data_IF_528189601700
#
_entry.id   IF_528189601700
#
_cell.length_a   1.000
_cell.length_b   1.000
_cell.length_c   1.000
_cell.angle_alpha   90.00
_cell.angle_beta   90.00
_cell.angle_gamma   90.00
#
_symmetry.space_group_name_H-M   'P 1'
#
loop_
_entity.id
_entity.type
_entity.pdbx_description
1 polymer ?
#
# COMPACT_ATOMS: atom_id res chain seq x y z
N UNK A 1 -12.71 -9.27 -20.77
CA UNK A 1 -13.16 -8.01 -20.34
C UNK A 1 -13.10 -6.96 -21.22
N UNK A 2 -14.61 -6.56 -21.83
CA UNK A 2 -14.52 -5.06 -22.55
C UNK A 2 -15.58 -4.21 -21.96
N UNK A 3 -15.90 -3.17 -21.79
CA UNK A 3 -16.32 -1.82 -21.56
C UNK A 3 -16.90 -1.01 -22.83
N UNK A 4 -18.44 -0.56 -22.84
CA UNK A 4 -18.85 0.47 -23.38
C UNK A 4 -18.23 2.04 -23.15
N UNK A 5 -17.02 2.36 -23.72
CA UNK A 5 -16.67 3.45 -24.57
C UNK A 5 -17.48 5.25 -24.82
N UNK A 6 -17.42 6.12 -24.44
CA UNK A 6 -17.84 7.03 -24.18
C UNK A 6 -18.15 7.10 -26.32
N UNK A 7 -17.58 6.65 -26.82
CA UNK A 7 -17.42 6.71 -28.03
C UNK A 7 -18.49 5.94 -28.68
N UNK A 8 -19.62 5.08 -28.25
CA UNK A 8 -19.94 4.04 -28.00
C UNK A 8 -19.25 2.99 -28.50
N UNK A 9 -17.88 2.29 -28.44
CA UNK A 9 -17.37 1.67 -29.09
C UNK A 9 -16.88 0.46 -27.91
N UNK A 10 -16.56 -0.80 -28.19
CA UNK A 10 -16.52 -1.99 -27.30
C UNK A 10 -14.57 -1.37 -27.12
N UNK A 11 -14.47 -0.90 -25.72
CA UNK A 11 -13.02 -1.28 -25.71
C UNK A 11 -12.47 -1.40 -24.62
N UNK A 12 -11.29 -2.49 -24.83
CA UNK A 12 -10.38 -3.48 -23.95
C UNK A 12 -10.28 -2.92 -22.69
N UNK A 13 -11.39 -3.77 -21.09
CA UNK A 13 -10.88 -2.88 -20.10
C UNK A 13 -9.17 -2.04 -19.76
N UNK A 14 -9.18 -1.49 -18.94
CA UNK A 14 -8.04 -1.24 -18.18
C UNK A 14 -7.31 -2.36 -17.43
N UNK A 15 -5.83 -2.05 -16.76
CA UNK A 15 -5.69 -2.50 -16.03
C UNK A 15 -5.74 -2.21 -14.75
N UNK A 16 -5.01 -2.31 -13.06
CA UNK A 16 -4.72 -1.88 -11.91
C UNK A 16 -3.58 -0.54 -12.38
N UNK A 17 -3.76 0.71 -11.76
CA UNK A 17 -2.58 1.59 -12.08
C UNK A 17 -2.89 2.48 -13.25
N UNK A 18 -3.64 1.91 -14.32
CA UNK A 18 -4.39 2.63 -15.47
C UNK A 18 -5.22 3.99 -15.31
N UNK A 19 -4.68 5.23 -15.54
CA UNK A 19 -6.10 6.13 -15.28
C UNK A 19 -7.35 5.52 -16.00
N UNK A 20 -8.30 6.40 -15.09
CA UNK A 20 -9.81 5.84 -15.30
C UNK A 20 -11.00 7.22 -14.99
N UNK A 21 -11.65 7.17 -15.69
CA UNK A 21 -12.86 8.27 -15.22
C UNK A 21 -13.78 7.46 -14.57
N UNK A 22 -14.20 5.95 -15.41
CA UNK A 22 -15.24 5.24 -14.57
C UNK A 22 -14.85 4.33 -14.09
N UNK A 23 -15.57 3.11 -13.13
CA UNK A 23 -15.24 1.99 -12.23
C UNK A 23 -15.46 0.58 -13.44
N UNK A 24 -16.14 1.20 -14.19
CA UNK A 24 -16.58 -0.07 -15.25
C UNK A 24 -15.17 -0.19 -16.63
N UNK A 25 -14.41 1.11 -16.65
CA UNK A 25 -13.13 1.45 -17.53
C UNK A 25 -12.20 0.10 -17.33
N UNK A 26 -12.20 -0.25 -15.84
CA UNK A 26 -11.36 -0.97 -15.12
C UNK A 26 -11.94 -2.30 -15.10
N UNK A 27 -10.89 -3.26 -15.03
CA UNK A 27 -10.63 -5.05 -15.12
C UNK A 27 -11.17 -5.16 -14.08
N UNK A 28 -11.09 -4.69 -12.86
CA UNK A 28 -11.15 -4.87 -10.94
C UNK A 28 -13.03 -4.18 -10.98
N UNK A 29 -13.34 -3.49 -12.05
CA UNK A 29 -14.66 -2.50 -12.00
C UNK A 29 -14.90 -1.20 -10.88
N UNK A 30 -13.02 -1.18 -10.16
CA UNK A 30 -13.03 0.06 -9.40
C UNK A 30 -12.07 1.12 -10.18
N UNK A 31 -12.60 2.51 -9.56
CA UNK A 31 -11.73 3.24 -10.39
C UNK A 31 -11.74 4.36 -9.13
N UNK A 32 -10.80 4.33 -8.62
CA UNK A 32 -10.50 5.46 -7.25
C UNK A 32 -9.45 6.34 -7.29
N UNK A 33 -9.91 7.85 -7.31
CA UNK A 33 -8.92 8.85 -7.09
C UNK A 33 -8.33 8.76 -8.50
N UNK A 34 -9.62 8.54 -9.94
CA UNK A 34 -8.82 8.67 -11.47
C UNK A 34 -7.86 7.55 -11.61
N UNK A 35 -7.93 6.13 -10.76
CA UNK A 35 -6.95 5.15 -11.14
C UNK A 35 -7.84 3.93 -10.75
N UNK A 36 -7.80 3.05 -12.00
CA UNK A 36 -8.18 1.34 -11.65
C UNK A 36 -7.44 0.85 -10.82
N UNK A 37 -8.10 0.38 -9.57
CA UNK A 37 -7.78 -0.56 -8.22
C UNK A 37 -8.42 -1.60 -8.37
N UNK A 38 -7.98 -2.51 -7.43
CA UNK A 38 -8.19 -4.03 -7.25
C UNK A 38 -9.06 -3.67 -5.62
N UNK A 39 -10.19 -4.12 -5.61
CA UNK A 39 -11.18 -4.28 -4.39
C UNK A 39 -10.60 -5.43 -3.09
N UNK A 40 -10.49 -4.64 -2.12
CA UNK A 40 -10.36 -5.65 -1.08
C UNK A 40 -11.37 -5.59 0.07
N UNK A 41 -11.14 -6.45 0.86
CA UNK A 41 -11.61 -6.48 2.52
C UNK A 41 -10.60 -6.49 3.42
N UNK A 42 -9.68 -7.48 3.12
CA UNK A 42 -8.17 -7.20 4.03
C UNK A 42 -6.72 -7.43 3.44
N UNK A 43 -5.55 -7.51 4.13
CA UNK A 43 -4.70 -6.65 3.07
C UNK A 43 -4.07 -8.15 2.93
N UNK A 44 -4.85 -9.43 3.03
CA UNK A 44 -3.94 -10.48 2.65
C UNK A 44 -4.93 -10.47 1.13
N UNK A 45 -6.16 -10.06 0.65
CA UNK A 45 -6.32 -9.78 -0.43
C UNK A 45 -5.91 -9.20 -1.84
N UNK A 46 -4.77 -8.47 -1.06
CA UNK A 46 -3.91 -7.81 -2.17
C UNK A 46 -2.65 -8.39 -2.46
N UNK A 47 -1.95 -7.75 -3.38
CA UNK A 47 -0.27 -8.62 -3.64
C UNK A 47 0.51 -7.80 -2.60
N UNK A 48 1.73 -8.78 -2.59
CA UNK A 48 2.89 -8.81 -1.35
C UNK A 48 2.96 -7.25 -1.06
N UNK A 49 3.55 -6.24 -2.33
CA UNK A 49 3.70 -5.08 -1.97
C UNK A 49 2.67 -4.49 -1.90
N UNK A 50 1.32 -4.18 -1.27
CA UNK A 50 0.14 -3.54 -1.86
C UNK A 50 -0.56 -4.15 -0.18
N UNK A 51 -1.69 -2.83 0.44
CA UNK A 51 -2.13 -3.05 1.55
C UNK A 51 -3.60 -3.25 1.54
N UNK A 52 -4.67 -3.88 2.47
CA UNK A 52 -5.95 -2.79 2.35
C UNK A 52 -6.65 -1.56 2.79
N UNK A 53 -6.21 -0.66 1.76
CA UNK A 53 -7.15 0.43 2.47
C UNK A 53 -8.54 0.04 2.95
N UNK A 54 -8.61 -0.27 4.34
CA UNK A 54 -10.09 -0.79 4.93
C UNK A 54 -11.07 0.44 4.37
N UNK A 55 -10.70 2.16 4.71
CA UNK A 55 -11.81 3.24 4.12
C UNK A 55 -12.36 3.11 2.80
N UNK A 56 -11.48 2.58 1.84
CA UNK A 56 -11.62 2.60 0.72
C UNK A 56 -12.03 1.40 0.08
N UNK A 57 -11.45 0.55 0.30
CA UNK A 57 -11.81 -0.85 0.46
C UNK A 57 -11.32 -1.43 -0.97
N UNK A 58 -9.56 -0.84 -1.45
CA UNK A 58 -8.63 -1.08 -2.26
C UNK A 58 -7.76 -1.51 -1.93
N UNK A 59 -6.96 -2.04 -2.72
CA UNK A 59 -5.18 -2.71 -2.68
C UNK A 59 -4.65 -1.36 -3.37
N UNK A 60 -4.09 -0.77 -2.19
CA UNK A 60 -2.77 0.44 -2.29
C UNK A 60 -1.60 0.42 -1.80
N UNK A 61 -0.48 0.72 -2.36
CA UNK A 61 0.95 0.84 -2.17
C UNK A 61 1.02 0.43 -0.53
N UNK A 62 2.09 -0.47 -0.12
CA UNK A 62 3.04 -0.54 1.17
C UNK A 62 3.41 1.03 1.34
N UNK A 63 3.46 1.69 2.44
CA UNK A 63 3.83 2.70 2.73
C UNK A 63 5.55 2.53 2.93
N UNK A 64 6.72 3.24 2.70
CA UNK A 64 8.02 3.25 2.90
C UNK A 64 8.10 3.67 4.38
N UNK A 65 9.53 3.10 4.22
CA UNK A 65 10.35 4.01 6.03
C UNK A 65 9.87 5.08 5.93
N UNK A 66 9.56 5.70 7.15
CA UNK A 66 9.54 7.36 7.84
C UNK A 66 8.30 7.94 7.67
N UNK A 67 7.13 6.93 6.45
CA UNK A 67 5.73 7.75 6.34
C UNK A 67 5.36 7.23 7.32
N UNK A 68 3.83 8.73 7.88
CA UNK A 68 3.08 8.14 9.14
C UNK A 68 2.64 7.17 8.80
N UNK A 69 1.87 5.75 9.43
CA UNK A 69 1.02 5.14 10.03
C UNK A 69 0.19 4.81 10.63
N UNK A 70 -1.13 4.01 10.76
CA UNK A 70 -1.67 3.76 11.79
C UNK A 70 -1.81 2.29 11.97
N UNK A 71 -1.29 1.80 11.27
CA UNK A 71 -1.37 -0.09 11.11
C UNK A 71 -0.11 -0.66 10.54
N UNK A 72 0.52 -1.82 11.26
CA UNK A 72 1.64 -2.49 10.76
C UNK A 72 1.70 -3.03 9.21
N UNK A 73 0.24 -3.44 9.29
CA UNK A 73 -0.11 -3.74 7.17
C UNK A 73 -0.08 -2.79 6.50
N UNK A 74 0.05 -1.60 6.60
CA UNK A 74 0.80 -0.47 5.89
C UNK A 74 1.85 -0.11 5.10
N UNK A 75 3.04 -0.70 6.30
CA UNK A 75 4.56 -0.52 6.15
C UNK A 75 4.73 -1.51 5.38
N UNK A 76 5.68 -1.44 4.18
CA UNK A 76 6.57 -2.04 3.58
C UNK A 76 7.73 -3.17 4.63
N UNK A 77 8.13 -2.65 5.66
CA UNK A 77 8.65 -3.68 6.97
C UNK A 77 7.95 -3.98 7.60
N UNK A 78 6.46 -4.26 7.97
CA UNK A 78 5.09 -4.61 8.18
C UNK A 78 5.52 -4.59 9.62
N UNK A 79 6.33 -3.12 10.08
CA UNK A 79 5.67 -2.65 11.71
C UNK A 79 5.29 -1.25 11.56
N UNK A 80 4.88 -0.40 12.08
CA UNK A 80 4.36 0.63 12.42
C UNK A 80 5.24 0.97 13.88
N UNK A 81 5.30 2.42 14.16
CA UNK A 81 6.09 2.76 15.48
C UNK A 81 5.35 3.29 15.99
N UNK A 82 4.94 2.58 17.54
CA UNK A 82 4.04 3.02 18.46
C UNK A 82 4.23 4.64 18.73
N UNK A 83 5.61 4.73 18.72
CA UNK A 83 5.95 5.84 19.58
C UNK A 83 5.71 7.48 18.29
N UNK A 84 5.97 7.48 17.38
CA UNK A 84 6.39 8.26 16.06
C UNK A 84 5.64 8.24 15.54
N UNK A 85 4.87 6.89 15.13
CA UNK A 85 3.68 6.82 14.18
C UNK A 85 4.04 6.69 12.99
N UNK A 86 4.81 6.06 12.67
CA UNK A 86 5.84 5.89 11.46
C UNK A 86 6.38 4.86 10.94
N UNK A 87 6.49 4.67 9.51
CA UNK A 87 6.97 2.90 9.11
C UNK A 87 8.68 3.26 9.04
N UNK A 88 8.88 1.91 9.64
CA UNK A 88 10.52 1.38 9.69
C UNK A 88 10.86 0.57 10.12
N UNK A 89 12.46 0.66 10.41
CA UNK A 89 12.87 -0.07 11.68
C UNK A 89 12.44 0.05 12.64
N UNK A 90 12.25 -0.71 13.49
CA UNK A 90 12.39 -1.12 14.68
C UNK A 90 13.02 0.18 15.65
N UNK A 91 11.91 0.42 16.81
CA UNK A 91 12.77 1.40 17.71
C UNK A 91 13.74 0.65 19.10
N UNK A 92 13.88 -0.32 19.03
CA UNK A 92 14.50 -1.21 20.16
C UNK A 92 14.29 -2.24 19.81
N UNK A 93 15.65 -3.39 19.81
CA UNK A 93 16.17 -4.50 19.58
C UNK A 93 14.71 -5.26 20.14
N UNK A 94 14.21 -5.10 20.77
CA UNK A 94 13.14 -6.58 21.16
C UNK A 94 11.77 -6.17 20.14
N UNK A 95 11.53 -5.42 19.28
CA UNK A 95 10.78 -4.88 17.70
C UNK A 95 11.39 -5.40 16.62
N UNK A 96 12.46 -6.05 16.68
CA UNK A 96 12.94 -6.61 15.37
C UNK A 96 12.57 -8.14 15.01
N UNK A 97 12.52 -8.58 13.87
CA UNK A 97 12.15 -9.96 13.25
C UNK A 97 13.27 -10.36 13.68
N UNK A 98 13.56 -11.81 14.18
CA UNK A 98 13.82 -12.72 14.90
C UNK A 98 15.05 -13.06 14.08
N UNK A 99 16.64 -11.90 14.94
CA UNK A 99 17.73 -12.08 14.17
C UNK A 99 18.05 -10.85 13.28
N UNK A 100 17.59 -9.82 13.58
CA UNK A 100 17.84 -8.29 13.18
C UNK A 100 18.11 -7.55 14.62
N UNK A 101 19.07 -6.89 14.40
CA UNK A 101 19.13 -5.75 15.97
C UNK A 101 18.59 -4.01 15.22
N UNK A 102 18.20 -3.35 16.18
CA UNK A 102 18.09 -2.29 15.57
C UNK A 102 19.35 -1.27 15.38
N UNK A 103 18.84 -0.75 13.92
CA UNK A 103 20.22 0.41 13.75
C UNK A 103 19.55 1.31 14.13
N UNK A 104 19.38 1.83 14.72
CA UNK A 104 18.34 2.87 15.35
C UNK A 104 18.72 4.61 14.83
N UNK A 105 17.59 5.21 14.21
CA UNK A 105 17.33 6.76 14.27
C UNK A 105 18.72 7.66 14.78
N UNK A 106 19.91 7.32 15.30
CA UNK A 106 20.96 7.73 15.95
C UNK A 106 22.65 6.76 15.46
N UNK A 107 22.62 6.16 14.60
CA UNK A 107 23.60 6.30 13.94
C UNK A 107 24.14 7.23 13.39
N UNK A 108 24.18 8.25 13.14
CA UNK A 108 24.94 9.68 13.03
C UNK A 108 26.27 8.99 14.27
N UNK A 109 27.11 8.32 13.94
CA UNK A 109 28.18 8.27 14.24
C UNK A 109 29.02 8.41 15.42
N UNK A 110 28.61 7.87 16.13
CA UNK A 110 29.92 7.68 17.70
C UNK A 110 30.44 6.09 17.36
N UNK A 111 31.06 6.56 16.87
CA UNK A 111 32.87 5.94 16.50
C UNK A 111 33.65 6.56 18.24
N UNK A 112 33.61 5.81 18.90
CA UNK A 112 34.63 6.26 20.22
C UNK A 112 35.82 5.46 19.30
#
# INVERSE_FOLDING_TARGET
DRYCSENRRCSPKKLNEDECVRPQECGSGFCTTGVCREECAVSADCPTDKYCNTDEAVCVDKLTTGTSCTANEQCIDKYCGTDDQKCGFCNTDFNCNFGATCLGKNDVNKIN
#
